data_IF_713122536229
#
_entry.id   IF_713122536229
#
_cell.length_a   1.000
_cell.length_b   1.000
_cell.length_c   1.000
_cell.angle_alpha   90.00
_cell.angle_beta   90.00
_cell.angle_gamma   90.00
#
_symmetry.space_group_name_H-M   'P 1'
#
loop_
_entity.id
_entity.type
_entity.pdbx_description
1 polymer ?
#
# COMPACT_ATOMS: atom_id res chain seq x y z
N UNK A 1 20.53 -23.64 32.31
CA UNK A 1 20.69 -24.26 30.66
C UNK A 1 20.49 -23.15 29.38
N UNK A 2 21.41 -22.56 29.28
CA UNK A 2 21.15 -21.50 27.90
C UNK A 2 21.57 -22.30 26.31
N UNK A 3 19.58 -22.64 25.64
CA UNK A 3 19.71 -22.62 24.27
C UNK A 3 19.77 -21.61 23.21
N UNK A 4 20.67 -20.85 23.28
CA UNK A 4 20.80 -19.65 22.20
C UNK A 4 21.11 -20.94 20.83
N UNK A 5 19.78 -21.03 19.92
CA UNK A 5 19.77 -21.72 18.96
C UNK A 5 20.09 -20.79 17.75
N UNK A 6 21.69 -19.93 17.53
CA UNK A 6 21.67 -19.42 16.42
C UNK A 6 21.01 -20.15 15.12
N UNK A 7 19.89 -19.39 14.38
CA UNK A 7 19.72 -19.77 13.07
C UNK A 7 20.31 -19.65 11.98
N UNK A 8 21.37 -20.63 12.04
CA UNK A 8 22.07 -20.70 10.67
C UNK A 8 21.58 -20.89 9.49
N UNK A 9 21.55 -19.57 8.70
CA UNK A 9 20.84 -19.58 7.56
C UNK A 9 21.19 -20.69 6.27
N UNK A 10 20.29 -21.68 5.64
CA UNK A 10 20.71 -22.94 4.97
C UNK A 10 21.58 -22.43 4.03
N UNK A 11 22.80 -23.59 3.74
CA UNK A 11 23.89 -23.36 3.03
C UNK A 11 23.31 -23.22 1.60
N UNK A 12 22.07 -23.85 1.45
CA UNK A 12 21.84 -23.41 -0.42
C UNK A 12 21.34 -22.15 -0.71
N UNK A 13 21.10 -21.34 0.04
CA UNK A 13 20.30 -20.00 0.26
C UNK A 13 21.52 -18.96 0.32
N UNK A 14 22.87 -19.45 1.32
CA UNK A 14 24.01 -18.72 0.80
C UNK A 14 24.49 -18.52 -0.37
N UNK A 15 24.44 -20.12 -1.02
CA UNK A 15 25.16 -20.23 -2.14
C UNK A 15 23.95 -20.11 -3.31
N UNK A 16 23.10 -19.58 -3.13
CA UNK A 16 21.90 -18.41 -4.51
C UNK A 16 22.00 -17.46 -3.88
N UNK A 17 22.13 -16.65 -2.90
CA UNK A 17 23.13 -15.19 -2.58
C UNK A 17 24.77 -14.77 -3.08
N UNK A 18 24.94 -15.68 -3.32
CA UNK A 18 26.59 -15.26 -4.01
C UNK A 18 26.41 -15.17 -5.14
N UNK A 19 25.83 -16.63 -6.14
CA UNK A 19 25.22 -16.27 -7.27
C UNK A 19 24.69 -15.56 -7.64
N UNK A 20 23.59 -14.92 -6.95
CA UNK A 20 22.52 -13.41 -7.23
C UNK A 20 23.98 -12.43 -7.54
N UNK A 21 24.47 -12.12 -6.30
CA UNK A 21 25.95 -11.30 -6.15
C UNK A 21 26.55 -11.16 -7.84
N UNK A 22 27.20 -12.30 -7.71
CA UNK A 22 27.92 -12.60 -9.06
C UNK A 22 27.45 -12.38 -10.29
N UNK A 23 26.21 -12.18 -10.30
CA UNK A 23 25.28 -12.14 -11.55
C UNK A 23 25.47 -10.50 -11.67
N UNK A 24 24.96 -9.69 -10.26
CA UNK A 24 24.43 -8.37 -10.35
C UNK A 24 25.56 -7.64 -10.41
N UNK A 25 27.07 -8.01 -10.02
CA UNK A 25 28.04 -7.27 -10.20
C UNK A 25 28.55 -7.73 -12.08
N UNK A 26 27.92 -8.35 -12.59
CA UNK A 26 28.50 -8.78 -14.35
C UNK A 26 29.83 -9.86 -14.14
N UNK A 27 30.09 -10.60 -12.97
CA UNK A 27 31.39 -11.49 -12.73
C UNK A 27 30.96 -12.43 -13.14
N UNK A 28 30.24 -12.70 -14.53
CA UNK A 28 30.09 -13.89 -15.81
C UNK A 28 30.12 -13.64 -17.71
N UNK A 29 30.88 -14.13 -18.13
CA UNK A 29 29.88 -13.94 -19.55
C UNK A 29 29.25 -14.80 -20.51
N UNK A 30 28.96 -14.02 -20.88
CA UNK A 30 27.17 -14.98 -21.50
C UNK A 30 27.63 -16.13 -22.51
N UNK A 31 28.50 -16.30 -22.84
CA UNK A 31 28.54 -17.63 -23.84
C UNK A 31 29.41 -18.63 -23.05
N UNK A 32 29.99 -18.30 -21.47
CA UNK A 32 30.53 -19.07 -20.87
C UNK A 32 30.05 -19.45 -19.57
N UNK A 33 30.33 -21.23 -19.06
CA UNK A 33 29.55 -21.79 -18.18
C UNK A 33 29.86 -20.81 -16.91
N UNK A 34 28.40 -20.52 -16.12
CA UNK A 34 28.39 -19.45 -15.04
C UNK A 34 28.94 -20.53 -13.85
N UNK A 35 28.04 -21.53 -13.29
CA UNK A 35 28.53 -23.03 -12.83
C UNK A 35 27.93 -23.88 -13.05
N UNK A 36 28.97 -24.91 -12.43
CA UNK A 36 28.00 -26.62 -12.20
C UNK A 36 27.88 -27.11 -10.71
N UNK A 37 27.33 -27.96 -10.57
CA UNK A 37 26.88 -28.31 -9.15
C UNK A 37 28.67 -28.87 -8.75
N UNK A 38 29.55 -29.83 -9.13
CA UNK A 38 30.75 -29.81 -8.77
C UNK A 38 31.42 -28.64 -8.44
N UNK A 39 31.38 -27.50 -9.45
CA UNK A 39 32.10 -26.24 -8.90
C UNK A 39 31.37 -25.69 -7.30
N UNK A 40 30.41 -25.70 -7.11
CA UNK A 40 29.77 -25.20 -5.93
C UNK A 40 29.75 -26.20 -4.98
N UNK A 41 29.63 -27.52 -5.63
CA UNK A 41 29.99 -28.65 -4.27
C UNK A 41 31.33 -28.01 -3.19
N UNK A 42 32.15 -27.86 -4.74
CA UNK A 42 34.00 -28.08 -3.80
C UNK A 42 34.15 -26.57 -3.60
N UNK A 43 33.73 -25.27 -3.84
CA UNK A 43 33.76 -23.92 -3.61
C UNK A 43 33.00 -23.79 -2.30
N UNK A 44 31.89 -24.46 -2.25
CA UNK A 44 30.97 -24.42 -0.57
C UNK A 44 30.82 -25.12 0.38
N UNK A 45 31.99 -26.19 -0.05
CA UNK A 45 32.10 -27.91 1.05
C UNK A 45 30.65 -27.96 1.67
N UNK A 46 29.53 -28.56 0.37
CA UNK A 46 28.09 -28.79 0.67
C UNK A 46 28.00 -29.87 -0.22
N UNK A 47 27.32 -30.79 0.11
CA UNK A 47 26.53 -31.76 -1.00
C UNK A 47 26.05 -31.49 -2.28
N UNK A 48 26.33 -32.43 -3.47
CA UNK A 48 26.13 -32.00 -5.04
C UNK A 48 24.57 -31.42 -5.03
N UNK A 49 23.91 -32.31 -3.81
CA UNK A 49 22.39 -32.00 -3.89
C UNK A 49 21.89 -30.60 -3.30
N UNK A 50 22.76 -30.22 -2.34
CA UNK A 50 22.99 -28.65 -1.59
C UNK A 50 22.99 -27.70 -3.12
N UNK A 51 23.97 -28.27 -3.53
CA UNK A 51 24.51 -27.03 -4.72
C UNK A 51 23.10 -26.90 -6.15
N UNK A 52 22.70 -28.33 -5.61
CA UNK A 52 21.93 -28.68 -7.16
C UNK A 52 20.12 -27.97 -7.05
N UNK A 53 20.45 -27.92 -5.68
CA UNK A 53 19.01 -27.23 -4.90
C UNK A 53 19.02 -25.72 -5.54
N UNK A 54 20.22 -25.09 -5.21
CA UNK A 54 20.46 -23.81 -5.41
C UNK A 54 20.77 -23.08 -6.88
N UNK A 55 21.17 -24.12 -7.69
CA UNK A 55 20.84 -23.99 -9.03
C UNK A 55 19.39 -24.09 -9.71
N UNK A 56 19.10 -24.86 -9.45
CA UNK A 56 17.02 -25.10 -9.77
C UNK A 56 16.32 -24.31 -9.43
N UNK A 57 16.34 -23.36 -7.95
CA UNK A 57 15.96 -22.13 -7.67
C UNK A 57 16.11 -21.21 -8.15
N UNK A 58 17.28 -21.06 -9.29
CA UNK A 58 17.41 -19.91 -9.68
C UNK A 58 17.37 -20.01 -11.51
N UNK A 59 16.89 -21.71 -11.89
CA UNK A 59 16.77 -21.91 -13.18
C UNK A 59 15.02 -21.44 -13.08
N UNK A 60 14.33 -21.58 -12.22
CA UNK A 60 12.90 -22.02 -12.25
C UNK A 60 12.29 -19.85 -11.76
N UNK A 61 13.48 -19.53 -11.66
CA UNK A 61 13.14 -18.12 -11.22
C UNK A 61 13.65 -17.43 -12.44
N UNK A 62 14.01 -18.38 -13.78
CA UNK A 62 14.42 -17.92 -15.28
C UNK A 62 15.97 -16.96 -15.11
N UNK A 63 16.28 -16.89 -14.03
CA UNK A 63 17.62 -16.05 -14.26
C UNK A 63 19.05 -17.08 -14.72
N UNK A 64 18.99 -18.53 -14.78
CA UNK A 64 19.79 -19.62 -15.17
C UNK A 64 19.47 -20.57 -15.71
N UNK A 65 19.64 -20.94 -16.93
CA UNK A 65 19.84 -22.10 -17.79
C UNK A 65 20.50 -22.93 -17.93
N UNK A 66 20.32 -24.31 -18.64
CA UNK A 66 21.13 -25.24 -18.22
C UNK A 66 21.06 -25.79 -19.79
N UNK A 67 22.76 -26.29 -19.74
CA UNK A 67 22.68 -27.07 -20.91
C UNK A 67 23.02 -28.40 -20.72
N UNK A 68 22.56 -29.58 -20.89
CA UNK A 68 23.02 -31.06 -20.82
C UNK A 68 24.20 -31.07 -20.71
N UNK A 69 24.76 -31.83 -19.89
CA UNK A 69 26.37 -32.10 -19.87
C UNK A 69 27.68 -31.14 -19.79
N UNK A 70 27.17 -30.13 -19.88
CA UNK A 70 28.00 -28.97 -19.94
C UNK A 70 27.66 -27.65 -18.53
N UNK A 71 26.26 -27.23 -18.18
CA UNK A 71 26.48 -26.67 -16.84
C UNK A 71 25.14 -26.03 -16.78
N UNK A 72 25.69 -24.68 -16.04
CA UNK A 72 24.24 -23.88 -16.06
C UNK A 72 24.93 -22.69 -16.54
N UNK A 73 24.01 -21.56 -16.96
CA UNK A 73 24.58 -20.56 -17.81
C UNK A 73 23.66 -19.31 -17.43
N UNK A 74 23.90 -17.71 -17.64
CA UNK A 74 23.26 -16.93 -17.04
C UNK A 74 22.10 -16.68 -18.34
N UNK A 75 20.82 -16.80 -18.01
CA UNK A 75 20.27 -16.29 -19.44
C UNK A 75 19.72 -14.99 -19.75
N UNK A 76 20.02 -15.24 -21.05
CA UNK A 76 20.07 -13.63 -21.74
C UNK A 76 18.80 -12.65 -21.67
N UNK A 77 17.92 -13.37 -20.88
CA UNK A 77 16.86 -12.49 -20.92
C UNK A 77 16.72 -11.49 -19.66
N UNK A 78 17.62 -11.88 -19.15
CA UNK A 78 18.13 -10.67 -18.22
C UNK A 78 19.02 -9.64 -19.23
N UNK A 79 18.30 -8.75 -19.45
CA UNK A 79 19.01 -7.47 -20.13
C UNK A 79 20.51 -7.20 -19.72
N UNK A 80 21.35 -7.36 -20.27
CA UNK A 80 22.74 -6.82 -19.29
C UNK A 80 23.23 -5.49 -18.86
N UNK A 81 23.18 -5.92 -18.13
CA UNK A 81 24.23 -4.46 -17.42
C UNK A 81 25.37 -4.64 -18.18
N UNK A 82 24.54 -3.26 -18.97
CA UNK A 82 25.72 -2.92 -19.97
C UNK A 82 27.11 -2.09 -19.21
N UNK A 83 28.33 -2.69 -18.63
CA UNK A 83 29.32 -1.51 -18.40
C UNK A 83 30.30 -1.49 -19.79
N UNK A 84 29.54 -0.14 -20.49
CA UNK A 84 29.84 1.09 -20.90
C UNK A 84 28.97 2.12 -20.59
N UNK A 85 28.36 2.36 -20.01
CA UNK A 85 28.10 4.04 -19.71
C UNK A 85 28.79 4.63 -18.88
N UNK A 86 29.33 5.42 -18.35
CA UNK A 86 29.56 6.75 -17.16
C UNK A 86 28.21 5.79 -15.65
N UNK A 87 29.17 5.86 -14.71
CA UNK A 87 27.88 5.79 -13.52
C UNK A 87 27.44 7.09 -12.84
N UNK A 88 26.19 7.37 -14.26
CA UNK A 88 25.00 8.36 -13.94
C UNK A 88 24.43 6.97 -13.17
N UNK A 89 24.01 7.14 -11.50
CA UNK A 89 23.21 6.26 -10.97
C UNK A 89 21.68 6.57 -11.94
N UNK A 90 21.00 5.82 -12.52
CA UNK A 90 20.63 5.89 -13.22
C UNK A 90 18.73 5.24 -12.75
N UNK A 91 19.06 5.74 -10.83
CA UNK A 91 17.89 5.62 -10.05
C UNK A 91 16.40 6.33 -11.19
N UNK A 92 15.38 5.12 -11.32
CA UNK A 92 14.28 5.73 -11.36
C UNK A 92 13.61 6.94 -10.92
N UNK A 93 13.46 8.10 -11.64
CA UNK A 93 13.26 9.46 -11.18
C UNK A 93 11.60 9.57 -10.83
N UNK A 94 10.79 8.54 -11.26
CA UNK A 94 9.47 8.54 -10.96
C UNK A 94 8.98 8.00 -10.07
N UNK A 95 7.97 8.67 -9.17
CA UNK A 95 7.36 8.47 -7.80
C UNK A 95 5.41 7.84 -8.92
N UNK A 96 5.14 6.83 -8.07
CA UNK A 96 3.97 6.29 -8.39
C UNK A 96 2.75 7.16 -7.19
N UNK A 97 1.42 8.18 -7.22
CA UNK A 97 0.51 7.66 -6.90
C UNK A 97 -0.75 7.34 -7.51
N UNK A 98 -0.93 5.99 -6.60
CA UNK A 98 -2.20 5.09 -6.36
C UNK A 98 -3.29 5.48 -5.79
N UNK A 99 -4.65 5.87 -6.51
CA UNK A 99 -5.77 6.16 -5.87
C UNK A 99 -6.98 5.54 -6.28
N UNK A 100 -8.05 5.26 -5.28
CA UNK A 100 -8.81 4.80 -5.67
C UNK A 100 -9.97 5.98 -6.05
N UNK A 101 -9.81 6.80 -6.46
CA UNK A 101 -11.10 7.77 -6.82
C UNK A 101 -10.53 8.83 -7.49
N UNK A 102 -11.59 9.17 -8.44
CA UNK A 102 -11.10 10.69 -9.58
C UNK A 102 -9.95 11.60 -8.94
N UNK A 103 -9.69 12.38 -9.39
CA UNK A 103 -8.20 13.60 -8.94
C UNK A 103 -9.17 14.62 -8.75
N UNK A 104 -10.50 14.78 -8.98
CA UNK A 104 -11.26 15.98 -8.83
C UNK A 104 -12.22 15.83 -7.60
N UNK A 105 -12.03 14.95 -6.93
CA UNK A 105 -12.91 14.69 -5.52
C UNK A 105 -11.72 15.23 -4.53
N UNK A 106 -12.50 16.10 -3.79
CA UNK A 106 -11.86 16.37 -2.56
C UNK A 106 -10.85 17.40 -2.18
N UNK A 107 -9.77 17.41 -1.11
CA UNK A 107 -8.85 18.01 -1.64
C UNK A 107 -7.29 17.39 -2.22
N UNK A 108 -7.75 16.20 -2.52
CA UNK A 108 -6.98 15.35 -3.37
C UNK A 108 -5.93 16.05 -4.54
N UNK A 109 -7.18 17.02 -5.26
CA UNK A 109 -6.14 17.88 -6.28
C UNK A 109 -4.96 18.98 -5.59
N UNK A 110 -5.09 19.29 -4.66
CA UNK A 110 -4.11 20.26 -4.02
C UNK A 110 -2.91 19.49 -3.45
N UNK A 111 -3.93 17.85 -2.65
CA UNK A 111 -2.52 17.01 -2.25
C UNK A 111 -2.00 16.72 -3.68
N UNK A 112 -2.13 16.54 -4.71
CA UNK A 112 -1.47 15.96 -6.08
C UNK A 112 -0.31 16.87 -6.35
N UNK A 113 -1.14 18.60 -6.29
CA UNK A 113 0.11 19.36 -6.64
C UNK A 113 0.83 19.96 -5.44
N UNK A 114 1.03 19.96 -4.66
CA UNK A 114 1.81 19.61 -3.18
C UNK A 114 3.26 18.76 -3.41
N UNK A 115 2.30 17.43 -3.69
CA UNK A 115 3.22 16.41 -3.38
C UNK A 115 3.94 16.52 -4.89
N UNK A 116 3.46 16.57 -6.58
CA UNK A 116 4.43 17.00 -7.65
C UNK A 116 5.36 18.19 -7.00
N UNK A 117 4.90 19.43 -6.72
CA UNK A 117 6.14 20.27 -6.51
C UNK A 117 7.24 19.83 -5.64
N UNK A 118 6.88 19.06 -4.58
CA UNK A 118 7.72 18.70 -3.61
C UNK A 118 8.99 17.91 -4.32
N UNK A 119 8.24 16.70 -4.83
CA UNK A 119 8.97 15.69 -6.02
C UNK A 119 9.92 16.15 -7.38
N UNK A 120 9.43 17.67 -7.54
CA UNK A 120 9.83 18.07 -8.66
C UNK A 120 10.95 19.16 -8.57
N UNK A 121 11.35 19.65 -6.94
CA UNK A 121 12.04 19.83 -6.15
C UNK A 121 13.41 19.34 -5.97
N UNK A 122 12.89 18.04 -5.98
CA UNK A 122 14.32 16.26 -5.38
C UNK A 122 14.65 16.09 -6.44
N UNK A 123 14.21 16.59 -8.14
CA UNK A 123 14.13 15.91 -9.68
C UNK A 123 13.35 14.46 -9.68
N UNK A 124 12.63 14.51 -9.13
CA UNK A 124 11.46 13.19 -9.41
C UNK A 124 10.27 13.79 -10.22
N UNK A 125 9.42 12.51 -10.54
CA UNK A 125 8.12 13.14 -11.79
C UNK A 125 7.28 12.26 -10.85
N UNK A 126 5.62 12.89 -10.95
CA UNK A 126 4.91 12.00 -10.42
C UNK A 126 3.91 11.16 -11.44
N UNK A 127 3.71 10.45 -11.37
CA UNK A 127 2.50 9.68 -12.03
C UNK A 127 1.25 8.95 -11.50
N UNK A 128 0.37 9.36 -11.66
CA UNK A 128 -0.94 9.15 -11.32
C UNK A 128 -1.97 7.78 -11.59
N UNK A 129 -2.09 7.11 -11.07
CA UNK A 129 -2.90 5.92 -11.17
C UNK A 129 -4.21 6.29 -10.62
N UNK A 130 -5.19 5.66 -11.16
CA UNK A 130 -6.65 5.56 -10.90
C UNK A 130 -7.64 4.32 -11.04
N UNK A 131 -7.60 3.85 -9.95
CA UNK A 131 -8.12 2.07 -9.82
C UNK A 131 -9.93 2.14 -9.27
N UNK A 132 -10.68 3.62 -9.28
CA UNK A 132 -12.06 3.46 -8.95
C UNK A 132 -11.87 2.97 -7.38
N UNK A 133 -12.79 2.25 -7.41
CA UNK A 133 -13.88 1.68 -6.13
C UNK A 133 -13.37 -0.14 -6.60
N UNK A 134 -12.80 -0.62 -7.72
CA UNK A 134 -12.39 -1.53 -7.32
C UNK A 134 -11.00 -2.72 -7.17
N UNK A 135 -11.38 -3.02 -5.95
CA UNK A 135 -10.09 -3.71 -5.50
C UNK A 135 -9.42 -4.98 -6.06
N UNK A 136 -10.15 -5.82 -7.33
CA UNK A 136 -9.32 -6.50 -8.46
C UNK A 136 -8.16 -5.59 -9.25
N UNK A 137 -8.98 -3.94 -9.69
CA UNK A 137 -8.01 -3.69 -10.48
C UNK A 137 -7.12 -2.84 -10.01
N UNK A 138 -7.40 -2.40 -8.65
CA UNK A 138 -6.27 -1.84 -7.02
C UNK A 138 -4.74 -3.00 -7.43
N UNK A 139 -5.32 -3.94 -7.10
CA UNK A 139 -4.43 -5.18 -7.20
C UNK A 139 -3.64 -5.12 -8.34
N UNK A 140 -4.33 -5.47 -9.82
CA UNK A 140 -3.56 -5.41 -10.71
C UNK A 140 -2.63 -4.27 -11.40
N UNK A 141 -2.70 -2.74 -10.77
CA UNK A 141 -2.29 -1.99 -10.71
C UNK A 141 -1.11 -1.94 -10.08
N UNK A 142 -1.30 -2.07 -8.77
CA UNK A 142 0.01 -3.06 -8.14
C UNK A 142 0.97 -3.66 -8.33
N UNK A 143 0.35 -4.85 -9.28
CA UNK A 143 1.26 -5.72 -9.63
C UNK A 143 1.84 -4.99 -11.31
N UNK A 144 1.50 -4.43 -12.03
CA UNK A 144 1.51 -3.97 -13.04
C UNK A 144 3.06 -2.65 -12.59
N UNK A 145 2.58 -1.80 -11.90
CA UNK A 145 3.50 -1.22 -11.09
C UNK A 145 5.08 -1.33 -10.69
N UNK A 146 4.86 -2.65 -9.99
CA UNK A 146 5.88 -3.40 -9.36
C UNK A 146 6.92 -4.03 -10.48
N UNK A 147 6.26 -4.33 -11.74
CA UNK A 147 7.17 -4.51 -13.04
C UNK A 147 7.75 -3.20 -13.51
N UNK A 148 7.35 -2.32 -13.26
CA UNK A 148 8.04 -0.94 -13.88
C UNK A 148 8.91 -0.24 -12.51
N UNK A 149 9.87 0.51 -13.67
CA UNK A 149 11.25 0.99 -13.09
C UNK A 149 10.50 2.07 -12.30
N UNK A 150 9.64 2.23 -10.94
CA UNK A 150 9.32 3.30 -10.44
C UNK A 150 10.69 3.55 -9.12
N UNK A 151 10.59 4.84 -8.80
CA UNK A 151 11.63 5.59 -7.68
C UNK A 151 10.60 5.15 -6.37
N UNK A 152 9.30 4.88 -6.56
CA UNK A 152 8.92 4.96 -4.73
C UNK A 152 7.21 4.74 -5.41
N UNK A 153 5.94 4.54 -4.08
CA UNK A 153 5.17 4.34 -4.40
C UNK A 153 4.36 5.31 -3.37
N UNK A 154 3.36 6.31 -3.53
CA UNK A 154 2.56 7.10 -2.66
C UNK A 154 1.00 5.63 -2.87
N UNK A 155 0.63 5.58 -1.89
CA UNK A 155 -0.54 4.50 -1.91
C UNK A 155 -1.88 5.06 -1.22
N UNK A 156 -2.53 5.27 -1.82
CA UNK A 156 -4.13 5.74 -0.98
C UNK A 156 -5.10 4.67 -1.04
N UNK A 157 -5.15 3.69 -0.27
CA UNK A 157 -6.27 2.21 -0.19
C UNK A 157 -7.44 2.68 0.15
N UNK A 158 -8.71 2.27 -0.78
CA UNK A 158 -9.76 2.70 -0.57
C UNK A 158 -10.04 2.01 0.74
N UNK A 159 -9.60 0.72 1.45
CA UNK A 159 -9.99 0.16 2.77
C UNK A 159 -8.59 0.14 3.77
N UNK A 160 -8.63 -0.10 5.03
CA UNK A 160 -7.55 -0.68 5.48
C UNK A 160 -7.38 -1.86 5.18
N UNK A 161 -7.79 -2.60 4.71
CA UNK A 161 -7.19 -3.83 3.84
C UNK A 161 -6.50 -3.36 2.92
N UNK A 162 -5.12 -3.60 3.13
CA UNK A 162 -3.77 -3.28 1.93
C UNK A 162 -3.81 -4.56 1.58
N UNK A 163 -3.73 -4.36 -0.12
CA UNK A 163 -2.68 -5.45 -0.52
C UNK A 163 -1.17 -5.62 -0.35
N UNK A 164 -0.88 -5.95 1.21
CA UNK A 164 -0.05 -6.19 1.51
C UNK A 164 1.29 -7.20 0.88
N UNK A 165 0.31 -8.25 0.10
CA UNK A 165 1.51 -9.31 -0.78
C UNK A 165 2.18 -8.31 -1.85
N UNK A 166 1.49 -7.30 -2.40
CA UNK A 166 1.77 -6.65 -3.37
C UNK A 166 2.92 -5.87 -2.71
N UNK A 167 2.49 -4.89 -2.14
CA UNK A 167 3.77 -4.33 -1.27
C UNK A 167 4.61 -4.60 -0.68
N UNK A 168 5.16 -5.72 0.05
CA UNK A 168 6.04 -6.47 0.53
C UNK A 168 7.14 -6.47 -1.15
N UNK A 169 6.34 -6.53 -2.55
CA UNK A 169 7.45 -6.34 -3.58
C UNK A 169 8.04 -5.82 -3.70
N UNK A 170 7.73 -4.47 -3.25
CA UNK A 170 7.90 -2.78 -3.27
C UNK A 170 8.96 -2.77 -2.16
N UNK A 171 9.25 -3.29 -0.83
CA UNK A 171 9.92 -3.63 0.43
C UNK A 171 11.22 -4.10 -0.38
N UNK A 172 11.19 -5.49 -0.37
CA UNK A 172 11.87 -6.17 -1.45
C UNK A 172 12.80 -5.35 -1.65
N UNK A 173 12.42 -4.92 -2.82
CA UNK A 173 13.04 -4.46 -3.71
C UNK A 173 13.73 -3.04 -3.88
N UNK A 174 13.45 -2.74 -2.78
CA UNK A 174 14.12 -1.77 -1.52
C UNK A 174 13.32 0.04 -2.16
N UNK A 175 12.13 -0.21 -2.37
CA UNK A 175 11.15 1.12 -2.82
C UNK A 175 10.50 1.14 -2.11
N UNK A 176 10.70 2.47 -1.46
CA UNK A 176 9.93 3.43 -0.63
C UNK A 176 8.11 3.05 -0.71
N UNK A 177 7.52 2.60 -0.36
CA UNK A 177 6.10 2.88 0.02
C UNK A 177 5.43 3.90 1.21
N UNK A 178 5.09 4.73 0.80
CA UNK A 178 4.38 5.63 1.63
C UNK A 178 2.68 5.16 2.02
N UNK A 179 1.62 5.00 2.77
CA UNK A 179 0.28 4.93 2.74
C UNK A 179 -0.30 6.18 3.38
N UNK A 180 -1.21 6.49 2.21
CA UNK A 180 -1.86 8.04 2.82
C UNK A 180 -3.37 7.42 3.48
N UNK A 181 -3.86 8.61 4.54
CA UNK A 181 -5.23 8.38 4.82
C UNK A 181 -5.61 7.30 5.59
N UNK A 182 -5.21 6.21 5.40
CA UNK A 182 -5.19 5.03 5.93
C UNK A 182 -4.22 4.26 6.76
N UNK A 183 -4.10 3.60 7.97
CA UNK A 183 -3.10 3.41 8.45
C UNK A 183 -3.22 1.44 8.82
N UNK A 184 -2.06 1.32 8.80
CA UNK A 184 -1.27 -0.16 8.68
C UNK A 184 -0.52 -0.55 9.82
N UNK A 185 -0.98 -2.05 10.77
CA UNK A 185 -0.28 -2.16 11.66
C UNK A 185 0.87 -3.41 11.12
N UNK A 186 1.54 -2.82 9.59
CA UNK A 186 2.48 -2.83 9.39
C UNK A 186 3.94 -2.00 9.43
N UNK A 187 4.77 -2.47 10.67
CA UNK A 187 5.82 -1.61 11.00
C UNK A 187 6.88 -1.00 9.74
N UNK A 188 7.04 -1.81 8.52
CA UNK A 188 7.93 -1.51 7.54
C UNK A 188 7.06 -0.51 6.49
N UNK A 189 5.83 -0.30 6.44
CA UNK A 189 4.91 0.47 5.81
C UNK A 189 4.88 2.13 6.67
N UNK A 190 5.81 3.06 5.74
CA UNK A 190 5.69 4.59 6.49
C UNK A 190 3.48 5.30 6.31
N UNK A 191 3.14 5.49 7.10
CA UNK A 191 1.86 6.24 6.91
C UNK A 191 1.71 7.76 7.20
N UNK A 192 0.83 8.64 6.20
CA UNK A 192 0.78 9.53 6.62
C UNK A 192 -0.75 9.81 6.38
N UNK A 193 -1.31 9.77 7.55
CA UNK A 193 -2.43 10.40 7.95
C UNK A 193 -3.17 11.73 8.52
N UNK A 194 -4.20 12.26 8.96
CA UNK A 194 -4.67 13.16 9.73
C UNK A 194 -5.61 12.39 11.07
N UNK A 195 -4.86 13.47 11.80
CA UNK A 195 -5.42 13.58 13.27
C UNK A 195 -7.06 13.24 13.36
N UNK A 196 -7.45 12.04 12.59
CA UNK A 196 -8.92 11.90 12.70
C UNK A 196 -9.83 12.12 14.20
N UNK A 197 -9.05 11.20 15.05
CA UNK A 197 -9.91 11.50 15.98
C UNK A 197 -10.05 12.85 16.98
N UNK A 198 -8.62 13.54 16.79
CA UNK A 198 -9.15 14.66 17.17
C UNK A 198 -10.06 15.92 16.37
N UNK A 199 -10.07 15.34 14.98
CA UNK A 199 -11.00 16.49 14.00
C UNK A 199 -12.05 15.84 14.74
N UNK A 200 -12.79 14.33 14.60
CA UNK A 200 -14.26 13.85 15.59
C UNK A 200 -14.38 14.67 16.73
N UNK A 201 -13.48 14.94 17.58
CA UNK A 201 -13.79 15.07 18.93
C UNK A 201 -14.00 17.27 18.39
N UNK A 202 -12.90 17.50 17.61
CA UNK A 202 -13.95 19.18 17.51
C UNK A 202 -14.82 19.67 16.73
N UNK A 203 -15.28 18.72 15.77
CA UNK A 203 -16.56 18.60 15.47
C UNK A 203 -17.60 18.37 16.14
N UNK A 204 -17.38 17.40 16.79
CA UNK A 204 -18.48 17.14 18.05
C UNK A 204 -18.91 18.17 19.06
N UNK A 205 -17.40 18.68 19.56
CA UNK A 205 -17.66 19.65 20.52
C UNK A 205 -18.22 20.95 20.01
N UNK A 206 -17.68 21.40 18.77
CA UNK A 206 -18.48 22.12 18.00
C UNK A 206 -19.73 22.19 17.80
N UNK A 207 -20.68 21.40 17.88
CA UNK A 207 -22.13 21.28 18.05
C UNK A 207 -22.42 21.03 18.99
N UNK A 208 -22.17 20.48 20.33
CA UNK A 208 -22.61 20.41 21.68
C UNK A 208 -22.66 22.30 22.03
N UNK A 209 -21.35 22.57 21.51
CA UNK A 209 -21.11 24.21 22.28
C UNK A 209 -22.46 25.27 21.35
N UNK A 210 -22.80 24.55 20.31
CA UNK A 210 -24.02 25.03 19.59
C UNK A 210 -25.14 24.65 20.37
N UNK A 211 -25.73 24.08 21.51
CA UNK A 211 -26.77 23.43 21.85
C UNK A 211 -27.38 22.40 21.72
N UNK A 212 -26.56 21.66 20.82
CA UNK A 212 -27.10 19.93 20.57
C UNK A 212 -26.92 19.41 20.99
N UNK A 213 -27.73 18.22 21.63
CA UNK A 213 -27.54 17.49 22.55
C UNK A 213 -27.88 15.72 22.17
N UNK A 214 -28.13 16.14 20.90
CA UNK A 214 -29.15 14.35 20.01
C UNK A 214 -28.61 14.70 18.80
N UNK A 215 -27.30 14.32 18.83
CA UNK A 215 -26.38 13.88 17.48
C UNK A 215 -26.09 12.83 16.99
N UNK A 216 -26.25 12.73 15.89
CA UNK A 216 -25.66 11.47 15.14
C UNK A 216 -24.57 11.88 14.86
N UNK A 217 -23.98 10.76 14.56
CA UNK A 217 -22.81 9.90 13.46
C UNK A 217 -23.03 9.38 12.33
N UNK A 218 -23.07 10.27 10.95
CA UNK A 218 -23.01 9.46 9.93
C UNK A 218 -22.36 9.03 8.99
N UNK A 219 -21.36 7.86 8.91
CA UNK A 219 -20.84 7.22 7.33
C UNK A 219 -21.10 6.61 6.26
N UNK A 220 -20.06 6.74 4.91
CA UNK A 220 -20.83 5.89 3.89
C UNK A 220 -19.64 4.48 3.94
N UNK A 221 -18.84 4.51 5.22
CA UNK A 221 -17.94 3.20 5.37
C UNK A 221 -17.92 2.50 6.80
N UNK A 222 -17.99 1.21 6.65
CA UNK A 222 -17.99 0.31 7.59
C UNK A 222 -16.93 1.06 8.90
N UNK A 223 -17.20 1.29 9.98
CA UNK A 223 -16.11 1.28 10.71
C UNK A 223 -15.16 0.06 10.87
N UNK A 224 -15.38 -0.94 10.72
CA UNK A 224 -14.34 -2.04 10.69
C UNK A 224 -13.43 -1.88 9.59
N UNK A 225 -13.78 -0.95 8.49
CA UNK A 225 -13.03 -1.33 7.33
C UNK A 225 -11.96 0.21 6.92
N UNK A 226 -12.23 0.67 7.72
CA UNK A 226 -11.95 2.23 7.30
C UNK A 226 -11.45 3.04 8.76
N UNK A 227 -10.23 3.13 8.82
CA UNK A 227 -9.04 3.72 10.42
C UNK A 227 -9.76 5.21 10.26
N UNK A 228 -9.71 5.93 9.52
CA UNK A 228 -9.84 7.02 9.83
C UNK A 228 -11.14 7.44 9.65
N UNK A 229 -12.41 6.68 9.27
CA UNK A 229 -14.09 7.20 9.72
C UNK A 229 -13.96 6.74 11.50
N UNK A 230 -13.31 5.45 11.72
CA UNK A 230 -13.22 4.58 12.93
C UNK A 230 -12.80 5.54 14.30
N UNK A 231 -11.58 6.03 14.17
CA UNK A 231 -10.62 7.60 14.58
C UNK A 231 -11.65 8.44 14.89
N UNK A 232 -12.71 9.01 13.50
CA UNK A 232 -13.57 10.60 14.13
C UNK A 232 -14.40 10.02 15.14
N UNK A 233 -15.45 8.35 14.75
CA UNK A 233 -16.12 8.44 15.74
C UNK A 233 -15.87 8.12 17.04
N UNK A 234 -14.24 7.34 17.13
CA UNK A 234 -13.92 7.62 18.45
C UNK A 234 -13.89 8.92 19.44
N UNK A 235 -13.36 10.11 18.35
CA UNK A 235 -13.34 11.04 18.91
C UNK A 235 -14.64 12.19 19.06
N UNK A 236 -15.87 11.45 18.59
CA UNK A 236 -16.99 11.81 18.38
C UNK A 236 -17.69 10.95 19.82
N UNK A 237 -17.30 9.66 20.08
CA UNK A 237 -18.03 8.97 21.33
C UNK A 237 -17.35 9.88 22.55
N UNK A 238 -15.86 10.32 22.25
CA UNK A 238 -15.56 10.99 23.30
C UNK A 238 -15.89 11.88 23.92
N UNK A 239 -16.52 12.88 22.82
CA UNK A 239 -17.15 14.75 23.58
C UNK A 239 -18.27 14.55 23.85
N UNK A 240 -19.40 13.29 23.45
CA UNK A 240 -20.46 12.84 23.74
C UNK A 240 -20.93 12.42 25.47
N UNK A 241 -19.34 11.73 25.69
CA UNK A 241 -19.44 10.79 26.81
C UNK A 241 -19.05 12.02 28.08
N UNK A 242 -17.98 13.14 27.34
CA UNK A 242 -17.38 13.87 28.14
C UNK A 242 -18.50 15.03 28.46
N UNK A 243 -19.61 15.25 27.89
CA UNK A 243 -20.53 16.16 27.98
C UNK A 243 -22.03 15.46 28.96
N UNK A 244 -21.46 14.22 29.69
CA UNK A 244 -22.38 13.48 30.30
C UNK A 244 -23.60 12.71 29.66
N UNK A 245 -23.55 13.05 28.30
CA UNK A 245 -24.40 12.14 27.32
C UNK A 245 -24.34 10.87 27.12
N UNK A 246 -25.06 9.44 27.47
CA UNK A 246 -25.34 8.39 27.20
C UNK A 246 -25.73 8.12 25.31
N UNK A 247 -24.38 7.75 24.92
CA UNK A 247 -24.35 6.98 23.53
C UNK A 247 -25.66 5.88 23.38
N UNK A 248 -26.25 5.92 21.95
CA UNK A 248 -27.53 5.30 21.94
C UNK A 248 -26.79 4.79 20.20
N UNK A 249 -27.28 3.43 19.90
CA UNK A 249 -27.09 3.22 18.93
C UNK A 249 -27.37 3.92 18.18
N UNK A 250 -28.68 4.42 17.75
CA UNK A 250 -29.20 5.32 16.94
C UNK A 250 -28.94 6.30 16.42
N UNK A 251 -27.12 6.77 17.28
CA UNK A 251 -26.58 7.91 16.84
C UNK A 251 -25.82 7.26 16.02
N UNK A 252 -25.09 6.22 15.36
CA UNK A 252 -24.10 5.54 14.95
C UNK A 252 -25.22 5.30 13.65
N UNK A 253 -25.05 6.38 12.45
CA UNK A 253 -25.60 5.57 11.02
C UNK A 253 -24.71 4.92 9.89
N UNK A 254 -24.77 3.90 9.49
CA UNK A 254 -23.70 3.81 8.80
C UNK A 254 -24.76 3.62 6.61
N UNK A 255 -24.57 4.35 6.05
CA UNK A 255 -25.04 4.46 4.66
C UNK A 255 -23.96 3.43 3.73
N UNK A 256 -24.99 2.66 3.64
CA UNK A 256 -24.10 1.59 2.77
C UNK A 256 -24.07 1.59 1.19
N UNK A 257 -24.21 2.67 0.96
CA UNK A 257 -23.94 3.63 -0.68
C UNK A 257 -23.34 4.93 -1.02
N UNK A 258 -22.39 4.72 -1.83
CA UNK A 258 -21.97 6.04 -2.30
C UNK A 258 -23.16 6.85 -2.85
N UNK A 259 -23.22 7.86 -2.43
CA UNK A 259 -23.94 8.56 -2.77
C UNK A 259 -23.88 8.72 -4.43
N UNK A 260 -24.45 8.10 -5.49
CA UNK A 260 -24.32 8.23 -6.59
C UNK A 260 -24.21 9.94 -7.33
N UNK A 261 -23.48 10.52 -8.37
CA UNK A 261 -23.41 11.88 -8.73
C UNK A 261 -25.72 11.74 -9.65
N UNK A 262 -26.18 10.90 -10.20
CA UNK A 262 -27.15 10.46 -10.48
C UNK A 262 -28.25 10.52 -9.40
N UNK A 263 -28.19 9.84 -7.93
CA UNK A 263 -28.93 10.10 -7.05
C UNK A 263 -28.93 11.67 -6.52
N UNK A 264 -28.22 12.07 -6.61
CA UNK A 264 -28.07 13.59 -6.48
C UNK A 264 -29.05 14.81 -7.22
N UNK A 265 -29.08 14.38 -8.24
CA UNK A 265 -30.15 14.83 -9.33
C UNK A 265 -31.38 14.55 -9.89
N UNK A 266 -31.65 13.43 -8.66
CA UNK A 266 -32.90 13.06 -8.78
C UNK A 266 -33.97 14.18 -8.27
N UNK A 267 -35.30 14.62 -8.71
CA UNK A 267 -36.09 15.16 -8.18
C UNK A 267 -37.09 14.31 -7.12
N UNK A 268 -36.66 12.99 -6.85
CA UNK A 268 -38.00 12.40 -6.02
C UNK A 268 -36.82 12.22 -4.63
N UNK A 269 -37.44 12.23 -3.24
CA UNK A 269 -37.04 12.06 -2.79
C UNK A 269 -36.02 11.01 -1.96
N UNK A 270 -34.82 11.21 -2.04
CA UNK A 270 -33.72 9.92 -2.12
C UNK A 270 -34.29 8.99 -0.81
N UNK A 271 -33.82 7.74 -0.55
CA UNK A 271 -33.78 7.07 0.56
C UNK A 271 -33.38 8.01 1.45
N UNK A 272 -31.77 8.57 0.84
CA UNK A 272 -31.24 9.08 2.06
C UNK A 272 -31.73 10.40 2.80
N UNK A 273 -32.43 10.71 2.01
CA UNK A 273 -33.17 11.88 2.07
C UNK A 273 -33.91 11.50 3.52
N UNK A 274 -35.11 10.41 3.19
CA UNK A 274 -35.55 9.63 3.70
C UNK A 274 -35.36 9.16 5.17
N UNK A 275 -34.40 9.05 5.41
CA UNK A 275 -33.55 8.43 6.06
C UNK A 275 -33.22 9.59 7.17
N UNK A 276 -32.61 10.96 6.71
CA UNK A 276 -32.54 12.13 7.20
C UNK A 276 -33.84 12.74 7.72
N UNK A 277 -34.84 12.97 6.98
CA UNK A 277 -36.24 13.34 7.46
C UNK A 277 -36.74 11.59 9.36
N UNK A 278 -36.45 10.81 8.82
CA UNK A 278 -37.07 9.68 9.80
C UNK A 278 -35.79 10.10 10.95
N UNK A 279 -34.74 10.52 11.44
CA UNK A 279 -33.95 11.26 12.40
C UNK A 279 -34.22 12.28 12.56
N UNK A 280 -34.80 13.29 11.82
CA UNK A 280 -35.31 14.72 12.53
C UNK A 280 -36.21 14.39 13.20
N UNK A 281 -37.40 12.98 12.94
CA UNK A 281 -39.05 13.17 13.79
C UNK A 281 -37.99 12.48 15.06
N UNK A 282 -37.11 11.34 14.90
CA UNK A 282 -36.43 10.46 16.41
C UNK A 282 -35.80 11.93 16.97
N UNK A 283 -36.14 12.97 16.83
CA UNK A 283 -35.31 14.15 17.86
C UNK A 283 -34.16 14.60 17.79
N UNK A 284 -33.13 13.68 16.29
CA UNK A 284 -32.07 14.40 16.22
C UNK A 284 -31.42 15.57 15.64
N UNK A 285 -31.16 16.54 16.13
CA UNK A 285 -30.93 17.62 16.10
C UNK A 285 -29.53 18.58 15.32
N UNK A 286 -28.59 17.39 15.22
CA UNK A 286 -27.45 17.66 14.41
C UNK A 286 -26.86 16.05 13.65
N UNK A 287 -25.97 16.24 12.74
CA UNK A 287 -24.76 15.48 12.56
C UNK A 287 -23.83 16.02 11.92
N UNK A 288 -22.89 14.84 12.72
CA UNK A 288 -21.67 14.63 12.48
C UNK A 288 -21.36 13.92 10.91
N UNK A 289 -21.00 14.41 10.22
CA UNK A 289 -20.48 13.37 9.19
C UNK A 289 -19.41 13.75 8.30
N UNK A 290 -18.95 12.29 8.09
CA UNK A 290 -17.33 12.31 7.90
C UNK A 290 -17.30 12.50 6.09
N UNK A 291 -17.95 12.57 5.46
CA UNK A 291 -17.99 12.32 3.75
C UNK A 291 -19.04 13.27 2.80
N UNK A 292 -19.79 14.04 3.44
CA UNK A 292 -20.73 15.57 2.39
C UNK A 292 -19.61 15.96 1.70
N UNK A 293 -19.87 15.33 0.23
CA UNK A 293 -19.67 16.81 -0.88
C UNK A 293 -20.87 17.25 -1.51
#
# INVERSE_FOLDING_TARGET
MDRNKRITKPKYEIIKEALLERIRTGQFSSDAVFCTEKMLSEQYEVSRITAKRAIEDLEQQGILYRKRGVGSFVSQKIPPVSSSASETDSKSKMVSLLLPFATTQGNISETIGSLSAALAEKGYFLSIHITGSSSPKERATLELLRSQNIAGLVYYPKRDNIHLEQLNDFLFANRPVVIIDKQTDCPYLNNVVCDNYDGGRQLTRHLLEQGHRNIAFFTTAPLSETSSVRDRFGGFLHEIKAAGIMPDSRQLITWPHALSTEDALSTEITPFQQQLLTLRQNGITAVSYTHLR
#
